data_IF_273478015392
#
_entry.id   IF_273478015392
#
_cell.length_a   1.000
_cell.length_b   1.000
_cell.length_c   1.000
_cell.angle_alpha   90.00
_cell.angle_beta   90.00
_cell.angle_gamma   90.00
#
_symmetry.space_group_name_H-M   'P 1'
#
loop_
_entity.id
_entity.type
_entity.pdbx_description
1 polymer ?
#
# COMPACT_ATOMS: atom_id res chain seq x y z
N UNK A 1 5.89 -7.89 1.06
CA UNK A 1 5.14 -7.57 -0.33
C UNK A 1 5.74 -6.21 -0.40
N UNK A 2 6.78 -5.82 -1.59
CA UNK A 2 6.24 -4.35 -2.17
C UNK A 2 5.40 -4.06 -2.83
N UNK A 3 5.43 -2.62 -2.80
CA UNK A 3 4.69 -2.22 -3.70
C UNK A 3 4.73 -2.22 -5.22
N UNK A 4 5.91 -2.11 -5.83
CA UNK A 4 6.18 -2.79 -7.06
C UNK A 4 4.97 -4.17 -6.98
N UNK A 5 4.60 -5.14 -6.20
CA UNK A 5 4.27 -6.69 -6.11
C UNK A 5 2.79 -5.77 -6.18
N UNK A 6 2.21 -4.98 -5.96
CA UNK A 6 0.68 -4.54 -5.31
C UNK A 6 0.38 -4.20 -6.47
N UNK A 7 1.56 -3.22 -7.11
CA UNK A 7 1.42 -2.84 -8.77
C UNK A 7 0.96 -3.79 -10.31
N UNK A 8 1.98 -5.11 -9.82
CA UNK A 8 1.89 -5.81 -10.96
C UNK A 8 0.62 -6.88 -10.42
N UNK A 9 0.45 -7.58 -9.43
CA UNK A 9 -1.01 -8.05 -8.79
C UNK A 9 -2.45 -7.34 -9.27
N UNK A 10 -2.25 -6.15 -9.31
CA UNK A 10 -3.20 -5.16 -9.55
C UNK A 10 -3.23 -4.76 -11.03
N UNK A 11 -2.43 -4.84 -11.84
CA UNK A 11 -1.70 -4.98 -13.11
C UNK A 11 -2.06 -6.39 -13.64
N UNK A 12 -2.14 -7.30 -13.39
CA UNK A 12 -2.41 -8.57 -13.84
C UNK A 12 -3.82 -8.67 -13.50
N UNK A 13 -4.36 -8.88 -12.86
CA UNK A 13 -6.07 -8.68 -12.34
C UNK A 13 -6.44 -7.70 -12.81
N UNK A 14 -6.39 -6.57 -13.43
CA UNK A 14 -7.27 -5.51 -14.49
C UNK A 14 -7.06 -5.92 -15.65
N UNK A 15 -5.78 -6.24 -15.78
CA UNK A 15 -5.35 -6.32 -17.63
C UNK A 15 -4.78 -4.89 -17.57
N UNK A 16 -5.07 -3.71 -16.87
CA UNK A 16 -4.87 -2.13 -17.21
C UNK A 16 -3.37 -2.25 -16.86
N UNK A 17 -2.01 -0.97 -17.37
CA UNK A 17 -1.36 -0.72 -17.13
C UNK A 17 -0.91 -0.22 -16.21
N UNK A 18 -0.33 -0.65 -15.05
CA UNK A 18 -0.26 0.02 -13.73
C UNK A 18 1.06 -0.20 -12.99
N UNK A 19 1.89 1.11 -12.79
CA UNK A 19 3.43 0.66 -12.50
C UNK A 19 3.11 1.28 -10.85
N UNK A 20 4.26 1.16 -10.23
CA UNK A 20 4.90 1.66 -9.38
C UNK A 20 6.18 2.72 -9.92
N UNK A 21 5.65 3.89 -9.30
CA UNK A 21 6.68 4.88 -9.31
C UNK A 21 7.33 5.72 -7.90
N UNK A 22 8.57 5.45 -7.48
CA UNK A 22 9.14 5.51 -6.61
C UNK A 22 8.96 7.06 -6.50
N UNK A 23 8.28 7.61 -5.48
CA UNK A 23 8.35 9.56 -4.95
C UNK A 23 9.03 9.56 -3.98
N UNK A 24 9.92 11.17 -3.96
CA UNK A 24 10.51 11.51 -2.38
C UNK A 24 9.39 11.12 -1.41
N UNK A 25 8.96 11.86 -0.19
CA UNK A 25 8.19 12.26 0.58
C UNK A 25 8.05 13.21 0.87
N UNK A 26 8.65 14.28 0.32
CA UNK A 26 8.92 15.86 -0.15
C UNK A 26 7.29 16.09 -1.34
N UNK A 27 8.03 15.11 -2.36
CA UNK A 27 7.10 15.51 -3.59
C UNK A 27 5.30 14.79 -3.32
N UNK A 28 5.50 13.97 -2.55
CA UNK A 28 4.38 13.19 -1.98
C UNK A 28 3.48 14.05 -1.58
N UNK A 29 4.21 15.15 -0.52
CA UNK A 29 3.64 15.85 0.55
C UNK A 29 3.18 16.92 -0.36
N UNK A 30 4.00 17.42 -1.91
CA UNK A 30 3.69 18.56 -2.64
C UNK A 30 1.99 18.35 -3.40
N UNK A 31 2.08 16.94 -3.97
CA UNK A 31 1.15 16.31 -4.87
C UNK A 31 -0.12 16.44 -3.80
N UNK A 32 0.08 15.78 -2.70
CA UNK A 32 -1.42 15.86 -1.95
C UNK A 32 -1.60 16.98 -1.74
N UNK A 33 -0.84 18.06 -1.45
CA UNK A 33 -1.21 19.15 -1.13
C UNK A 33 -2.03 19.89 -2.01
N UNK A 34 -1.00 19.88 -3.51
CA UNK A 34 -1.76 20.56 -4.86
C UNK A 34 -2.91 19.63 -5.11
N UNK A 35 -3.52 18.40 -4.56
CA UNK A 35 -4.78 17.77 -5.08
C UNK A 35 -5.78 18.20 -3.78
N UNK A 36 -5.62 19.22 -3.04
CA UNK A 36 -6.43 20.05 -1.80
C UNK A 36 -6.52 18.78 -1.08
N UNK A 37 -5.95 17.94 -0.78
CA UNK A 37 -5.83 17.04 0.83
C UNK A 37 -5.78 18.03 1.76
N UNK A 38 -6.70 18.04 2.82
CA UNK A 38 -5.90 18.68 4.26
C UNK A 38 -4.52 18.32 5.10
N UNK A 39 -3.82 19.10 5.71
CA UNK A 39 -2.57 19.08 6.11
C UNK A 39 -2.60 17.88 7.06
N UNK A 40 -2.92 17.83 8.16
CA UNK A 40 -3.45 16.38 8.57
C UNK A 40 -3.40 14.96 7.91
N UNK A 41 -3.87 14.67 6.42
CA UNK A 41 -3.38 13.94 5.78
C UNK A 41 -2.28 13.64 5.02
N UNK A 42 -1.75 15.05 4.81
CA UNK A 42 -0.70 15.32 3.21
C UNK A 42 0.45 14.42 4.62
N UNK A 43 0.77 15.11 5.79
CA UNK A 43 1.65 14.40 7.11
C UNK A 43 0.94 13.05 7.45
N UNK A 44 0.08 12.72 7.95
CA UNK A 44 0.17 10.96 7.63
C UNK A 44 0.49 9.96 6.74
N UNK A 45 -0.17 10.25 5.37
CA UNK A 45 0.66 9.82 3.88
C UNK A 45 1.72 9.68 3.89
N UNK A 46 2.97 11.19 4.07
CA UNK A 46 4.10 11.35 4.22
C UNK A 46 4.80 10.44 5.45
N UNK A 47 4.25 10.48 6.49
CA UNK A 47 4.71 9.38 7.65
C UNK A 47 4.92 8.08 7.38
N UNK A 48 3.39 7.39 6.47
CA UNK A 48 3.45 6.45 6.50
C UNK A 48 4.57 5.28 5.41
N UNK A 49 5.17 5.82 4.55
CA UNK A 49 6.45 6.00 3.65
C UNK A 49 7.66 5.61 4.34
N UNK A 50 7.46 6.63 5.27
CA UNK A 50 8.81 6.62 6.57
C UNK A 50 8.72 4.79 7.78
N UNK A 51 7.87 4.78 8.02
CA UNK A 51 7.62 3.69 8.26
C UNK A 51 7.62 2.63 7.79
N UNK A 52 7.25 2.22 6.82
CA UNK A 52 7.21 1.39 6.06
C UNK A 52 8.45 1.10 5.30
N UNK A 53 9.50 1.85 5.05
CA UNK A 53 11.25 1.51 4.88
C UNK A 53 11.85 1.51 6.17
N UNK A 54 11.43 1.72 7.33
CA UNK A 54 11.35 1.17 8.47
C UNK A 54 11.24 -0.37 9.18
N UNK A 55 10.40 -0.62 8.14
CA UNK A 55 9.98 -2.14 8.11
C UNK A 55 8.66 -2.66 9.44
N UNK A 56 7.82 -1.07 9.80
CA UNK A 56 7.30 -1.12 10.34
C UNK A 56 5.89 -2.38 10.06
N UNK A 57 5.77 -2.73 8.72
CA UNK A 57 4.53 -3.35 8.63
C UNK A 57 4.94 -4.80 7.98
N UNK A 58 6.20 -4.90 8.05
CA UNK A 58 6.63 -6.66 7.38
C UNK A 58 6.46 -7.37 8.34
N UNK A 59 6.15 -7.27 9.87
CA UNK A 59 5.64 -8.14 10.76
C UNK A 59 4.73 -8.98 9.97
N UNK A 60 4.76 -10.18 10.03
CA UNK A 60 4.04 -11.30 9.35
C UNK A 60 3.34 -12.39 11.06
N UNK A 61 2.18 -12.91 11.23
CA UNK A 61 2.09 -13.98 11.91
C UNK A 61 0.60 -14.96 11.19
N UNK A 62 0.30 -16.07 11.88
CA UNK A 62 -0.57 -16.68 11.88
C UNK A 62 -1.87 -16.42 12.61
N UNK A 63 -1.74 -15.43 13.01
CA UNK A 63 -3.00 -14.37 13.90
C UNK A 63 -4.65 -14.27 13.05
N UNK A 64 -4.54 -14.69 11.96
CA UNK A 64 -6.02 -14.59 11.18
C UNK A 64 -6.17 -15.63 10.94
N UNK A 65 -5.34 -16.79 10.46
CA UNK A 65 -5.88 -17.86 10.42
C UNK A 65 -6.20 -18.47 11.79
N UNK A 66 -5.68 -18.84 13.02
CA UNK A 66 -6.07 -19.16 14.34
C UNK A 66 -6.75 -18.46 15.07
N UNK A 67 -7.07 -17.09 14.64
CA UNK A 67 -8.75 -16.82 15.00
C UNK A 67 -9.62 -16.79 14.35
N UNK A 68 -9.63 -16.76 13.44
CA UNK A 68 -10.92 -17.07 12.18
C UNK A 68 -11.10 -18.53 11.55
N UNK A 69 -10.41 -19.12 11.89
CA UNK A 69 -10.25 -20.42 11.01
C UNK A 69 -10.15 -20.48 10.01
N UNK A 70 -9.80 -19.83 9.41
CA UNK A 70 -10.16 -19.32 7.71
C UNK A 70 -8.37 -18.43 7.16
N UNK A 71 -7.83 -19.19 6.04
CA UNK A 71 -6.72 -18.11 5.35
C UNK A 71 -6.87 -16.80 5.63
N UNK A 72 -6.01 -15.67 5.55
CA UNK A 72 -6.05 -14.60 5.29
C UNK A 72 -6.28 -14.51 3.48
N UNK A 73 -7.22 -13.61 3.35
CA UNK A 73 -7.56 -13.48 1.59
C UNK A 73 -6.47 -12.59 1.03
N UNK A 74 -5.41 -13.25 0.40
CA UNK A 74 -5.05 -13.23 -0.65
C UNK A 74 -5.12 -11.58 -1.29
N UNK A 75 -4.23 -10.31 -1.98
CA UNK A 75 -4.49 -9.29 -2.40
C UNK A 75 -4.96 -9.66 -3.87
N UNK A 76 -4.73 -10.46 -4.63
CA UNK A 76 -5.16 -10.76 -6.13
C UNK A 76 -6.38 -11.19 -5.97
N UNK A 77 -7.08 -11.80 -5.26
CA UNK A 77 -8.55 -12.29 -4.88
C UNK A 77 -9.32 -11.05 -4.66
N UNK A 78 -8.79 -10.07 -3.92
CA UNK A 78 -9.34 -9.26 -3.50
C UNK A 78 -9.94 -7.48 -4.69
N UNK A 79 -8.65 -7.77 -5.67
CA UNK A 79 -9.05 -7.02 -6.76
C UNK A 79 -9.95 -7.38 -7.75
N UNK A 80 -10.39 -8.99 -7.80
CA UNK A 80 -11.05 -9.45 -8.05
C UNK A 80 -12.53 -9.94 -7.46
N UNK A 81 -12.69 -9.06 -7.45
CA UNK A 81 -14.09 -8.62 -6.45
C UNK A 81 -14.53 -7.43 -7.10
#
# INVERSE_FOLDING_TARGET
MSDADVADALAQVTGRPVRHEEVSDADLAAILSERGLPEMYVQGWTGLGTYKRDGWFDVTTHAVERLTGRKPTPIADYFAT
#
